data_IF_938514314128
#
_entry.id   IF_938514314128
#
_cell.length_a   1.000
_cell.length_b   1.000
_cell.length_c   1.000
_cell.angle_alpha   90.00
_cell.angle_beta   90.00
_cell.angle_gamma   90.00
#
_symmetry.space_group_name_H-M   'P 1'
#
loop_
_entity.id
_entity.type
_entity.pdbx_description
1 polymer ?
#
# COMPACT_ATOMS: atom_id res chain seq x y z
N UNK A 1 -15.84 4.19 7.32
CA UNK A 1 -16.66 3.10 8.42
C UNK A 1 -15.44 3.38 9.53
N UNK A 2 -15.97 3.70 10.81
CA UNK A 2 -14.70 3.96 11.81
C UNK A 2 -14.60 3.02 12.74
N UNK A 3 -13.78 2.35 13.47
CA UNK A 3 -13.57 1.44 14.03
C UNK A 3 -14.52 0.75 14.96
N UNK A 4 -15.19 1.42 15.68
CA UNK A 4 -16.28 0.97 16.80
C UNK A 4 -17.65 1.01 15.71
N UNK A 5 -17.80 1.22 14.60
CA UNK A 5 -19.21 0.60 13.73
C UNK A 5 -17.89 -0.70 12.68
N UNK A 6 -16.91 -0.40 12.86
CA UNK A 6 -16.22 -2.30 12.37
C UNK A 6 -16.60 -3.41 13.64
N UNK A 7 -16.49 -3.39 14.95
CA UNK A 7 -16.60 -4.12 15.58
C UNK A 7 -18.03 -4.13 16.07
N UNK A 8 -19.58 -3.62 16.15
CA UNK A 8 -20.68 -3.33 15.75
C UNK A 8 -21.36 -4.28 14.76
N UNK A 9 -20.69 -4.12 13.21
CA UNK A 9 -20.82 -4.83 12.47
C UNK A 9 -20.55 -6.44 12.52
N UNK A 10 -19.25 -6.40 12.79
CA UNK A 10 -18.21 -8.14 13.00
C UNK A 10 -19.59 -8.26 14.28
N UNK A 11 -19.75 -7.76 15.56
CA UNK A 11 -20.99 -8.34 16.73
C UNK A 11 -21.72 -9.19 16.23
N UNK A 12 -22.77 -8.35 15.21
CA UNK A 12 -23.51 -8.40 14.70
C UNK A 12 -23.81 -9.60 13.62
N UNK A 13 -22.07 -9.88 12.70
CA UNK A 13 -22.34 -11.30 11.93
C UNK A 13 -21.81 -12.52 13.00
N UNK A 14 -21.30 -12.53 14.14
CA UNK A 14 -20.62 -13.20 14.78
C UNK A 14 -21.58 -13.90 15.70
N UNK A 15 -23.23 -13.02 16.04
CA UNK A 15 -24.47 -13.72 16.26
C UNK A 15 -25.19 -14.32 15.76
N UNK A 16 -25.32 -13.82 14.19
CA UNK A 16 -26.24 -14.29 13.23
C UNK A 16 -25.27 -16.04 12.93
N UNK A 17 -24.26 -16.42 12.82
CA UNK A 17 -23.55 -17.52 12.44
C UNK A 17 -23.54 -18.37 13.06
N UNK A 18 -24.15 -18.06 14.57
CA UNK A 18 -24.04 -18.98 15.91
C UNK A 18 -22.81 -19.99 15.59
N UNK A 19 -21.12 -19.37 15.72
CA UNK A 19 -20.44 -20.39 15.20
C UNK A 19 -19.28 -20.27 16.93
N UNK A 20 -18.78 -21.42 16.24
CA UNK A 20 -17.87 -21.60 17.49
C UNK A 20 -16.64 -20.81 17.45
N UNK A 21 -17.00 -19.61 16.75
CA UNK A 21 -16.07 -18.69 16.70
C UNK A 21 -15.99 -18.19 18.15
N UNK A 22 -16.55 -18.13 18.99
CA UNK A 22 -16.92 -17.62 20.93
C UNK A 22 -15.25 -17.34 21.43
N UNK A 23 -14.79 -17.71 20.95
CA UNK A 23 -13.25 -17.43 21.38
C UNK A 23 -12.04 -16.42 21.02
N UNK A 24 -12.85 -15.70 20.04
CA UNK A 24 -12.45 -14.07 19.00
C UNK A 24 -12.93 -12.98 19.05
N UNK A 25 -12.89 -12.46 19.91
CA UNK A 25 -13.57 -11.06 20.41
C UNK A 25 -14.07 -9.75 18.84
N UNK A 26 -15.00 -9.65 19.02
CA UNK A 26 -14.86 -8.52 17.57
C UNK A 26 -14.14 -7.28 17.62
N UNK A 27 -13.63 -6.91 19.10
CA UNK A 27 -12.40 -6.06 18.64
C UNK A 27 -11.10 -6.36 18.05
N UNK A 28 -10.82 -7.46 18.82
CA UNK A 28 -9.75 -8.43 18.07
C UNK A 28 -10.00 -8.75 16.23
N UNK A 29 -10.73 -8.79 15.89
CA UNK A 29 -11.35 -8.83 14.57
C UNK A 29 -11.14 -7.57 13.94
N UNK A 30 -11.40 -6.83 14.23
CA UNK A 30 -11.65 -5.54 13.68
C UNK A 30 -10.21 -5.04 13.49
N UNK A 31 -9.56 -4.82 14.65
CA UNK A 31 -7.69 -4.59 15.15
C UNK A 31 -7.61 -4.89 13.89
N UNK A 32 -7.46 -6.64 13.56
CA UNK A 32 -6.47 -7.23 12.55
C UNK A 32 -7.14 -7.20 11.54
N UNK A 33 -8.51 -6.83 11.15
CA UNK A 33 -8.82 -6.00 9.65
C UNK A 33 -8.31 -4.11 9.22
N UNK A 34 -8.08 -3.64 10.34
CA UNK A 34 -7.41 -2.80 10.52
C UNK A 34 -6.17 -2.98 9.86
N UNK A 35 -5.07 -3.47 10.35
CA UNK A 35 -3.96 -3.86 10.21
C UNK A 35 -3.85 -4.45 9.02
N UNK A 36 -4.62 -5.18 8.26
CA UNK A 36 -4.53 -6.19 7.11
C UNK A 36 -5.70 -5.34 6.19
N UNK A 37 -6.01 -3.91 5.86
CA UNK A 37 -6.89 -3.09 5.28
C UNK A 37 -6.62 -3.24 3.93
N UNK A 38 -5.68 -4.35 3.49
CA UNK A 38 -5.50 -4.44 2.06
C UNK A 38 -5.08 -5.74 1.67
N UNK A 39 -6.07 -6.73 1.77
CA UNK A 39 -5.87 -8.51 1.49
C UNK A 39 -5.45 -8.86 0.36
N UNK A 40 -5.40 -8.11 -0.81
CA UNK A 40 -5.17 -8.43 -2.06
C UNK A 40 -4.21 -7.25 -2.68
N UNK A 41 -3.27 -7.57 -4.06
CA UNK A 41 -2.52 -6.69 -4.69
C UNK A 41 -3.77 -5.97 -5.42
N UNK A 42 -4.79 -6.58 -5.60
CA UNK A 42 -6.10 -5.92 -6.91
C UNK A 42 -6.53 -5.19 -5.50
N UNK A 43 -6.81 -4.77 -4.14
CA UNK A 43 -7.36 -3.89 -3.54
C UNK A 43 -6.23 -2.84 -3.16
N UNK A 44 -5.47 -3.00 -3.49
CA UNK A 44 -3.83 -2.17 -3.44
C UNK A 44 -4.35 -1.40 -4.97
N UNK A 45 -4.04 -2.16 -6.03
CA UNK A 45 -3.86 -1.60 -7.39
C UNK A 45 -5.36 -0.74 -7.57
N UNK A 46 -6.48 -1.11 -6.72
CA UNK A 46 -7.81 -0.01 -7.03
C UNK A 46 -7.88 1.41 -5.90
N UNK A 47 -7.16 0.76 -4.68
CA UNK A 47 -7.46 1.73 -4.04
C UNK A 47 -6.71 3.11 -4.28
N UNK A 48 -5.02 3.02 -4.78
CA UNK A 48 -4.06 3.29 -5.66
C UNK A 48 -4.14 4.00 -6.79
N UNK A 49 -4.99 3.56 -7.48
CA UNK A 49 -5.72 3.89 -8.35
C UNK A 49 -6.33 5.05 -8.45
N UNK A 50 -7.76 5.27 -7.76
CA UNK A 50 -8.32 6.15 -6.84
C UNK A 50 -7.51 7.38 -6.53
N UNK A 51 -7.02 7.35 -5.52
CA UNK A 51 -5.79 8.21 -5.33
C UNK A 51 -5.19 8.88 -6.50
N UNK A 52 -4.62 8.27 -7.41
CA UNK A 52 -3.76 8.64 -8.54
C UNK A 52 -4.98 9.43 -9.17
N UNK A 53 -6.30 9.28 -9.38
CA UNK A 53 -7.15 10.25 -10.34
C UNK A 53 -7.43 11.22 -9.72
N UNK A 54 -7.77 11.12 -8.34
CA UNK A 54 -8.09 12.53 -7.25
C UNK A 54 -6.74 13.34 -8.13
N UNK A 55 -5.21 13.00 -7.49
CA UNK A 55 -4.10 13.60 -7.33
C UNK A 55 -4.28 14.99 -9.07
N UNK A 56 -4.18 13.90 -10.04
CA UNK A 56 -4.73 14.19 -11.55
C UNK A 56 -5.68 15.56 -12.14
N UNK A 57 -7.09 15.00 -11.06
CA UNK A 57 -8.18 16.06 -11.21
C UNK A 57 -7.35 17.38 -10.53
N UNK A 58 -7.19 17.26 -9.46
CA UNK A 58 -6.38 17.97 -8.47
C UNK A 58 -5.62 18.94 -9.24
N UNK A 59 -4.52 18.38 -9.69
CA UNK A 59 -3.55 18.92 -10.67
C UNK A 59 -3.97 19.72 -11.47
N UNK A 60 -4.81 19.22 -12.37
CA UNK A 60 -5.27 20.03 -13.62
C UNK A 60 -6.05 20.95 -13.20
N UNK A 61 -7.24 21.14 -12.01
CA UNK A 61 -7.58 22.60 -11.33
C UNK A 61 -6.39 23.35 -10.81
N UNK A 62 -5.18 22.73 -10.24
CA UNK A 62 -4.25 23.52 -9.85
C UNK A 62 -2.70 22.89 -9.87
N UNK A 63 -1.79 23.56 -10.88
CA UNK A 63 -0.85 22.75 -10.97
C UNK A 63 -0.09 22.80 -9.85
N UNK A 64 -0.14 23.97 -9.33
CA UNK A 64 0.76 23.85 -6.93
C UNK A 64 0.14 22.50 -6.79
N UNK A 65 -0.83 21.60 -6.73
CA UNK A 65 -1.29 20.12 -6.56
C UNK A 65 -0.45 19.27 -7.27
N UNK A 66 0.87 19.39 -7.15
CA UNK A 66 1.68 18.17 -8.16
C UNK A 66 1.80 17.31 -7.22
N UNK A 67 2.29 15.94 -7.57
CA UNK A 67 2.72 14.51 -6.85
C UNK A 67 4.21 14.73 -7.40
N UNK A 68 4.95 13.85 -6.26
CA UNK A 68 6.52 13.40 -6.27
C UNK A 68 6.82 11.92 -6.81
N UNK A 69 7.04 11.55 -7.77
CA UNK A 69 7.38 10.17 -7.52
C UNK A 69 8.91 9.90 -7.23
N UNK A 70 9.06 9.00 -6.41
CA UNK A 70 10.21 8.36 -6.03
C UNK A 70 10.81 7.08 -6.46
N UNK A 71 11.79 7.08 -6.77
CA UNK A 71 12.54 5.77 -7.32
C UNK A 71 12.95 4.30 -6.25
N UNK A 72 12.40 4.01 -6.53
CA UNK A 72 12.37 2.87 -5.71
C UNK A 72 12.89 1.22 -6.18
N UNK A 73 13.28 0.19 -5.26
CA UNK A 73 14.38 -0.49 -6.09
C UNK A 73 13.83 -1.76 -4.36
N UNK A 74 13.16 -1.40 -3.47
CA UNK A 74 13.47 -2.49 -2.26
C UNK A 74 12.79 -2.20 -0.92
N UNK A 75 11.87 -3.48 -0.46
CA UNK A 75 10.97 -3.33 0.18
C UNK A 75 11.44 -2.23 0.98
N UNK A 76 12.23 -2.71 1.82
CA UNK A 76 12.80 -1.70 3.31
C UNK A 76 13.08 -0.23 3.14
N UNK A 77 13.54 -0.08 1.91
CA UNK A 77 14.20 1.61 1.37
C UNK A 77 12.61 2.03 1.10
N UNK A 78 11.33 1.71 0.56
CA UNK A 78 10.19 2.00 0.49
C UNK A 78 9.47 2.51 1.87
N UNK A 79 9.83 1.35 2.62
CA UNK A 79 8.97 1.36 3.98
C UNK A 79 9.55 2.81 4.52
N UNK A 80 11.00 2.57 4.65
CA UNK A 80 11.44 4.10 5.48
C UNK A 80 11.93 5.34 4.50
N UNK A 81 11.57 5.51 3.63
CA UNK A 81 10.99 6.47 2.78
C UNK A 81 9.39 7.17 3.07
N UNK A 82 8.43 6.19 3.14
CA UNK A 82 7.07 6.68 3.61
C UNK A 82 7.06 6.89 4.68
N UNK A 83 8.10 5.96 6.12
CA UNK A 83 7.87 6.59 7.21
C UNK A 83 8.46 7.80 7.06
N UNK A 84 9.62 7.77 7.01
CA UNK A 84 10.11 9.48 6.85
C UNK A 84 9.58 10.52 6.30
N UNK A 85 8.96 10.09 5.40
CA UNK A 85 8.12 11.24 4.92
C UNK A 85 6.81 11.33 5.80
N UNK A 86 5.92 10.71 6.68
CA UNK A 86 4.94 10.63 7.34
C UNK A 86 5.24 11.76 8.44
N UNK A 87 6.62 11.15 9.15
CA UNK A 87 7.39 11.93 9.95
C UNK A 87 7.36 13.26 9.79
N UNK A 88 7.89 13.56 8.62
CA UNK A 88 8.69 15.07 8.49
C UNK A 88 7.57 15.84 7.77
N UNK A 89 6.81 15.34 7.47
CA UNK A 89 5.87 16.06 6.53
C UNK A 89 4.41 16.15 6.70
N UNK A 90 3.84 15.12 7.89
CA UNK A 90 3.12 14.97 9.02
C UNK A 90 1.88 13.71 7.35
N UNK A 91 2.61 14.25 6.33
CA UNK A 91 1.33 13.27 5.23
C UNK A 91 1.99 12.54 4.24
N UNK A 92 1.67 11.46 3.98
CA UNK A 92 2.47 10.57 2.36
C UNK A 92 1.30 11.09 1.10
N UNK A 93 0.65 12.06 1.51
CA UNK A 93 -0.54 12.31 0.08
C UNK A 93 0.57 12.63 -0.85
N UNK A 94 0.15 12.32 -2.29
CA UNK A 94 1.25 13.49 -3.48
C UNK A 94 2.34 12.33 -3.36
N UNK A 95 2.77 11.81 -2.65
CA UNK A 95 3.75 10.72 -2.85
C UNK A 95 3.46 9.81 -3.78
N UNK A 96 4.56 9.08 -4.85
CA UNK A 96 4.20 7.95 -5.24
C UNK A 96 5.49 7.44 -5.27
N UNK A 97 5.76 5.88 -5.65
CA UNK A 97 6.72 5.32 -6.05
C UNK A 97 6.91 4.59 -7.39
N UNK A 98 8.20 5.52 -7.80
CA UNK A 98 8.36 4.86 -9.53
C UNK A 98 9.53 3.55 -9.15
N UNK A 99 9.02 2.61 -10.08
CA UNK A 99 9.64 1.33 -10.02
C UNK A 99 10.30 1.30 -11.60
N UNK A 100 11.49 1.64 -11.66
CA UNK A 100 12.45 1.77 -12.94
C UNK A 100 12.95 0.17 -13.41
N UNK A 101 12.41 0.26 -14.67
CA UNK A 101 12.86 -1.21 -15.33
C UNK A 101 14.51 -1.16 -15.28
N UNK A 102 15.15 0.03 -15.69
CA UNK A 102 16.68 -0.29 -15.36
C UNK A 102 17.25 -0.34 -13.90
N UNK A 103 16.46 0.02 -12.88
CA UNK A 103 16.80 -0.16 -11.78
C UNK A 103 16.80 -1.96 -11.42
N UNK A 104 15.64 -2.27 -12.06
CA UNK A 104 15.39 -3.80 -11.41
C UNK A 104 16.60 -5.17 -12.37
N UNK A 105 16.42 -4.19 -13.53
CA UNK A 105 17.63 -5.06 -14.63
C UNK A 105 19.36 -5.15 -13.68
N UNK A 106 19.76 -3.95 -13.69
CA UNK A 106 20.65 -3.22 -12.42
C UNK A 106 21.08 -4.09 -11.20
N UNK A 107 19.87 -4.57 -10.70
CA UNK A 107 19.93 -4.69 -9.03
C UNK A 107 19.11 -6.14 -8.77
N UNK A 108 18.37 -6.60 -9.44
CA UNK A 108 17.35 -7.61 -9.61
C UNK A 108 17.29 -8.77 -10.25
N UNK A 109 18.21 -8.71 -11.09
CA UNK A 109 18.51 -9.70 -12.27
C UNK A 109 19.00 -10.74 -11.51
N UNK A 110 18.30 -12.52 -12.01
CA UNK A 110 19.49 -13.70 -10.52
C UNK A 110 20.72 -13.80 -12.19
N UNK A 111 20.40 -13.36 -13.16
CA UNK A 111 21.71 -13.21 -13.80
C UNK A 111 22.97 -12.18 -13.71
N UNK A 112 22.85 -12.14 -12.21
CA UNK A 112 23.57 -10.64 -12.21
C UNK A 112 23.33 -9.39 -12.78
N UNK A 113 23.83 -7.67 -13.01
CA UNK A 113 23.43 -6.95 -13.19
C UNK A 113 23.55 -6.80 -15.22
N UNK A 114 22.49 -6.46 -15.42
CA UNK A 114 21.67 -6.36 -17.07
C UNK A 114 21.38 -5.07 -17.12
N UNK A 115 21.96 -4.60 -18.73
CA UNK A 115 21.13 -4.01 -19.42
C UNK A 115 19.65 -3.38 -19.18
N UNK A 116 19.20 -2.35 -19.21
CA UNK A 116 17.81 -1.86 -19.78
C UNK A 116 17.53 -2.79 -21.16
N UNK A 117 16.26 -2.01 -21.53
CA UNK A 117 15.59 -2.83 -22.54
C UNK A 117 14.88 -4.02 -22.42
N UNK A 118 14.39 -4.49 -21.33
CA UNK A 118 13.67 -5.60 -21.24
C UNK A 118 14.48 -7.06 -21.12
N UNK A 119 16.20 -6.85 -20.78
CA UNK A 119 17.03 -8.08 -20.68
C UNK A 119 16.70 -8.37 -19.27
N UNK A 120 16.01 -8.05 -18.32
CA UNK A 120 15.79 -8.68 -17.34
C UNK A 120 14.26 -9.43 -17.30
N UNK A 121 14.07 -10.32 -16.45
CA UNK A 121 13.35 -11.59 -16.33
C UNK A 121 11.47 -10.95 -15.85
N UNK A 122 11.20 -11.18 -16.97
CA UNK A 122 9.32 -10.56 -16.63
C UNK A 122 8.71 -10.50 -15.17
N UNK A 123 9.45 -11.27 -14.75
CA UNK A 123 8.17 -11.46 -12.78
C UNK A 123 9.11 -10.92 -12.21
N UNK A 124 10.68 -10.36 -12.28
CA UNK A 124 10.91 -9.18 -11.51
C UNK A 124 10.12 -7.55 -10.95
N UNK A 125 9.50 -7.37 -11.94
CA UNK A 125 8.82 -6.54 -11.28
C UNK A 125 7.51 -6.70 -10.94
N UNK A 126 6.69 -7.41 -11.61
CA UNK A 126 5.90 -7.71 -10.63
C UNK A 126 5.91 -8.79 -8.99
N UNK A 127 7.11 -9.49 -8.43
CA UNK A 127 7.87 -9.95 -7.64
C UNK A 127 8.20 -8.24 -6.54
N UNK A 128 8.98 -7.15 -7.47
CA UNK A 128 9.03 -6.44 -6.73
C UNK A 128 7.88 -5.49 -6.28
N UNK A 129 6.99 -5.25 -6.43
CA UNK A 129 5.64 -4.53 -6.77
C UNK A 129 5.28 -5.01 -5.17
N UNK A 130 5.18 -6.47 -5.33
CA UNK A 130 4.69 -7.41 -4.17
C UNK A 130 5.75 -7.01 -2.70
N UNK A 131 7.18 -6.66 -3.21
CA UNK A 131 7.58 -7.05 -1.90
C UNK A 131 7.67 -5.58 -1.36
N UNK A 132 7.21 -4.17 -2.29
CA UNK A 132 7.47 -3.29 -1.64
C UNK A 132 6.03 -2.59 -1.06
N UNK A 133 4.93 -3.47 -1.44
CA UNK A 133 3.64 -3.43 -0.96
C UNK A 133 3.21 -4.29 0.42
N UNK A 134 4.50 -5.40 0.58
CA UNK A 134 4.87 -6.34 1.64
C UNK A 134 5.11 -5.20 3.35
N UNK A 135 6.51 -4.57 2.91
CA UNK A 135 6.81 -3.61 4.06
C UNK A 135 5.88 -2.31 4.00
N UNK A 136 5.64 -1.54 2.81
CA UNK A 136 4.73 -0.71 3.11
C UNK A 136 3.95 -1.41 4.18
N UNK A 137 2.82 -2.14 3.91
CA UNK A 137 2.03 -2.68 4.74
C UNK A 137 2.47 -2.89 6.13
N UNK A 138 3.38 -3.95 6.30
CA UNK A 138 4.43 -3.68 7.80
C UNK A 138 4.06 -2.92 8.43
N UNK A 139 5.01 -1.22 8.14
CA UNK A 139 4.70 0.17 8.25
C UNK A 139 3.26 0.37 9.01
N UNK A 140 2.30 -0.08 8.04
CA UNK A 140 0.91 0.62 9.05
C UNK A 140 0.58 -0.80 9.65
N UNK A 141 0.45 -1.70 9.85
CA UNK A 141 0.40 -3.03 11.02
C UNK A 141 1.60 -2.77 12.17
N UNK A 142 2.54 -2.11 12.07
CA UNK A 142 3.48 -1.45 13.24
C UNK A 142 2.99 -0.52 14.06
N UNK A 143 2.77 0.25 13.10
CA UNK A 143 2.24 1.74 13.61
C UNK A 143 0.98 1.99 14.68
N UNK A 144 -0.02 0.75 13.50
CA UNK A 144 -1.41 0.70 14.46
C UNK A 144 -1.37 -0.24 15.03
N UNK A 145 -0.65 -1.17 15.53
CA UNK A 145 -0.52 -1.78 16.42
C UNK A 145 0.00 -1.14 17.82
N UNK A 146 0.71 -0.07 17.66
CA UNK A 146 1.18 1.30 18.88
C UNK A 146 -0.28 1.43 19.03
N UNK A 147 -0.75 2.13 18.46
CA UNK A 147 -1.92 2.73 18.52
C UNK A 147 -2.92 1.91 19.46
N UNK A 148 -3.22 0.81 18.68
CA UNK A 148 -4.17 -0.08 19.43
C UNK A 148 -3.60 -0.19 21.13
N UNK A 149 -2.36 -0.05 21.50
CA UNK A 149 -1.58 -0.61 22.81
C UNK A 149 -1.36 0.31 23.94
N UNK A 150 -1.13 1.58 22.77
CA UNK A 150 -1.45 3.09 23.58
C UNK A 150 -3.15 3.53 24.04
N UNK A 151 -4.35 2.90 23.24
CA UNK A 151 -5.67 3.13 23.72
C UNK A 151 -5.75 1.72 24.64
N UNK A 152 -5.51 0.69 24.43
CA UNK A 152 -5.95 -0.41 25.73
C UNK A 152 -5.34 0.31 27.30
N UNK A 153 -4.02 1.14 26.67
CA UNK A 153 -3.51 1.59 28.45
C UNK A 153 -3.91 2.58 28.74
N UNK A 154 -4.40 3.99 27.92
CA UNK A 154 -5.35 4.29 28.29
C UNK A 154 -6.40 4.18 29.18
N UNK A 155 -7.33 3.64 28.22
CA UNK A 155 -8.46 2.62 28.64
C UNK A 155 -8.56 2.47 30.25
N UNK A 156 -7.37 1.35 30.49
CA UNK A 156 -7.15 0.65 31.92
C UNK A 156 -6.87 1.99 33.17
N UNK A 157 -6.27 2.87 32.66
CA UNK A 157 -6.36 4.04 33.28
C UNK A 157 -7.02 4.91 33.71
N UNK A 158 -8.26 4.82 32.82
CA UNK A 158 -9.29 5.54 33.08
C UNK A 158 -9.49 7.24 32.14
N UNK A 159 -8.31 7.15 31.68
CA UNK A 159 -7.89 8.11 30.80
C UNK A 159 -9.08 8.19 29.51
N UNK A 160 -10.24 8.95 29.97
CA UNK A 160 -11.20 8.89 28.30
C UNK A 160 -10.56 10.27 27.16
N UNK A 161 -9.79 11.18 27.68
CA UNK A 161 -8.92 12.22 27.19
C UNK A 161 -8.59 11.39 25.65
N UNK A 162 -7.55 10.58 26.37
CA UNK A 162 -6.53 10.14 25.86
C UNK A 162 -6.50 9.24 24.98
N UNK A 163 -7.96 8.26 25.31
CA UNK A 163 -8.39 7.13 24.36
C UNK A 163 -9.41 7.70 23.61
N UNK A 164 -9.81 9.10 23.60
CA UNK A 164 -10.58 9.37 22.59
C UNK A 164 -9.86 9.85 21.90
N UNK A 165 -8.68 10.62 21.82
CA UNK A 165 -7.70 11.26 20.82
C UNK A 165 -6.99 10.07 20.11
N UNK A 166 -6.45 8.70 20.55
CA UNK A 166 -5.80 7.72 20.07
C UNK A 166 -7.05 6.92 19.21
N UNK A 167 -8.29 6.46 19.85
CA UNK A 167 -9.28 6.42 19.02
C UNK A 167 -9.60 7.15 17.56
N UNK A 168 -9.62 8.69 17.45
CA UNK A 168 -9.77 9.30 16.19
C UNK A 168 -8.30 9.22 15.53
N UNK A 169 -7.27 9.03 16.16
CA UNK A 169 -6.03 8.87 15.28
C UNK A 169 -6.22 7.30 14.75
N UNK A 170 -6.71 6.42 15.10
CA UNK A 170 -6.96 5.09 14.80
C UNK A 170 -8.03 5.34 13.38
N UNK A 171 -8.96 6.28 13.74
CA UNK A 171 -10.13 5.94 12.98
C UNK A 171 -9.83 7.13 11.68
N UNK A 172 -8.88 7.83 11.43
CA UNK A 172 -8.62 9.07 10.63
C UNK A 172 -6.96 8.61 10.20
N UNK A 173 -6.72 7.19 10.06
CA UNK A 173 -5.03 6.72 9.50
C UNK A 173 -5.07 6.64 8.47
N UNK A 174 -4.13 7.50 8.23
CA UNK A 174 -3.16 7.87 7.17
C UNK A 174 -2.44 6.61 6.67
N UNK A 175 -2.40 5.39 5.74
CA UNK A 175 -1.87 4.80 5.40
C UNK A 175 0.01 4.78 4.39
N UNK A 176 0.67 4.21 4.93
CA UNK A 176 2.02 3.96 3.80
C UNK A 176 2.01 3.71 2.59
N UNK A 177 0.72 3.30 2.56
CA UNK A 177 0.55 2.62 1.29
C UNK A 177 0.43 3.16 0.43
N UNK A 178 1.28 3.75 -0.98
CA UNK A 178 0.86 4.88 -2.08
C UNK A 178 0.80 4.47 -3.27
N UNK A 179 0.67 5.52 -4.39
CA UNK A 179 0.83 4.13 -5.92
C UNK A 179 1.95 4.03 -6.15
N UNK A 180 2.02 2.68 -6.83
CA UNK A 180 3.30 2.48 -7.89
C UNK A 180 2.51 2.49 -8.81
N UNK A 181 3.69 3.77 -9.63
CA UNK A 181 4.21 3.65 -11.41
C UNK A 181 4.97 2.41 -11.54
N UNK A 182 4.82 1.92 -12.32
CA UNK A 182 5.64 0.73 -12.77
C UNK A 182 6.40 0.70 -14.12
N UNK A 183 7.78 0.46 -14.15
CA UNK A 183 8.01 0.41 -15.53
C UNK A 183 7.60 -1.29 -16.67
N UNK A 184 7.38 -1.22 -17.50
CA UNK A 184 7.22 -2.12 -17.89
C UNK A 184 7.64 -2.11 -19.75
N UNK A 185 8.59 -1.31 -19.60
CA UNK A 185 9.84 -1.50 -20.57
C UNK A 185 9.09 -1.25 -22.26
N UNK A 186 9.87 -1.71 -22.85
CA UNK A 186 9.19 -2.13 -24.19
C UNK A 186 8.04 -3.20 -24.13
N UNK A 187 7.41 -3.89 -23.36
CA UNK A 187 6.49 -4.58 -23.00
C UNK A 187 6.94 -6.36 -23.01
N UNK A 188 7.91 -6.57 -23.06
CA UNK A 188 8.66 -7.91 -23.11
C UNK A 188 8.03 -8.62 -24.01
N UNK A 189 8.12 -8.73 -25.06
CA UNK A 189 7.44 -8.99 -26.17
C UNK A 189 6.20 -9.08 -27.01
N UNK A 190 5.91 -9.45 -27.38
CA UNK A 190 4.46 -9.36 -28.35
C UNK A 190 3.33 -8.85 -27.43
N UNK A 191 2.19 -8.33 -28.20
CA UNK A 191 1.42 -7.84 -27.47
C UNK A 191 0.20 -8.70 -26.55
N UNK A 192 0.37 -9.94 -26.80
CA UNK A 192 -0.25 -10.68 -26.03
C UNK A 192 1.04 -11.19 -24.58
N UNK A 193 1.93 -10.87 -24.70
CA UNK A 193 3.21 -11.07 -23.66
C UNK A 193 2.92 -9.99 -22.86
N UNK A 194 2.67 -9.20 -23.24
CA UNK A 194 2.75 -7.57 -23.01
C UNK A 194 1.44 -7.05 -21.70
N UNK A 195 0.16 -7.83 -22.52
CA UNK A 195 -1.17 -8.03 -21.78
C UNK A 195 -1.09 -8.85 -20.84
N UNK A 196 -0.16 -10.00 -20.60
CA UNK A 196 -0.42 -10.80 -19.21
C UNK A 196 0.84 -10.16 -18.59
N UNK A 197 1.74 -9.36 -18.52
CA UNK A 197 2.86 -9.07 -17.89
C UNK A 197 1.87 -7.87 -17.20
N UNK A 198 1.22 -6.71 -17.70
CA UNK A 198 0.66 -5.34 -17.31
C UNK A 198 -0.71 -6.24 -16.54
N UNK A 199 -1.32 -7.45 -16.98
CA UNK A 199 -2.61 -7.77 -15.75
C UNK A 199 -1.64 -8.24 -14.64
N UNK A 200 -0.47 -9.23 -14.19
CA UNK A 200 0.62 -9.68 -13.01
C UNK A 200 0.66 -8.47 -12.94
N UNK A 201 1.67 -7.17 -13.09
CA UNK A 201 1.63 -5.54 -12.67
C UNK A 201 0.83 -5.36 -11.65
N UNK A 202 -0.73 -5.04 -12.19
CA UNK A 202 -1.86 -4.93 -11.44
C UNK A 202 -2.05 -5.86 -10.71
N UNK A 203 -2.23 -7.37 -10.97
CA UNK A 203 -2.52 -8.36 -9.67
C UNK A 203 -1.42 -7.69 -8.34
N UNK A 204 -0.62 -7.78 -8.82
CA UNK A 204 0.29 -7.44 -7.96
C UNK A 204 0.34 -6.21 -7.21
N UNK A 205 -0.28 -5.56 -7.62
CA UNK A 205 -1.06 -3.89 -7.17
C UNK A 205 -0.58 -2.58 -7.99
N UNK A 206 0.09 -2.74 -9.21
CA UNK A 206 0.73 -1.86 -9.67
C UNK A 206 -0.43 -0.97 -9.94
N UNK A 207 -0.62 0.96 -9.71
CA UNK A 207 -2.10 1.77 -10.41
C UNK A 207 -1.97 2.17 -11.61
N UNK A 208 -0.56 2.29 -11.90
CA UNK A 208 -0.29 2.79 -13.16
C UNK A 208 1.35 2.07 -14.02
N UNK A 209 1.28 1.87 -15.18
CA UNK A 209 2.09 1.32 -16.38
C UNK A 209 2.52 1.98 -17.07
N UNK A 210 4.18 2.72 -17.37
CA UNK A 210 4.48 3.35 -18.53
C UNK A 210 5.18 2.30 -19.30
N UNK A 211 4.91 2.43 -20.46
CA UNK A 211 5.73 2.08 -21.53
C UNK A 211 6.21 2.56 -22.44
N UNK A 212 7.07 2.11 -22.95
CA UNK A 212 8.09 3.30 -23.99
C UNK A 212 7.75 2.28 -25.38
N UNK A 213 8.40 3.11 -26.20
CA UNK A 213 8.52 2.51 -27.59
C UNK A 213 9.39 2.44 -28.17
N UNK A 214 10.52 2.24 -27.54
CA UNK A 214 12.02 1.30 -28.15
C UNK A 214 11.72 0.64 -29.00
N UNK A 215 11.95 0.21 -30.09
CA UNK A 215 12.61 -0.43 -31.27
C UNK A 215 13.57 -1.18 -31.30
#
# INVERSE_FOLDING_TARGET
>A
MTYQTSIQTIDKTIQQNGAPWNAIDSESVARMRQQNRFPTGLDIARYTAKIMRQDMEAYDADPAAYTQSLGCWHGFIAQQKMISIKKHFGSTKQRYLYLSGWMVAALRSEFGPLPDQSMHEKTSVPALIEELYTFLKQADARELGGLFRDLDTAREKGDEVEAQRIQHAIDNYETHVVPIIADIDAGFGNAEATYLLAKKMIEAGACALQIENQV
#
